data_IF_014978595952
#
_entry.id   IF_014978595952
#
_cell.length_a   1.000
_cell.length_b   1.000
_cell.length_c   1.000
_cell.angle_alpha   90.00
_cell.angle_beta   90.00
_cell.angle_gamma   90.00
#
_symmetry.space_group_name_H-M   'P 1'
#
loop_
_entity.id
_entity.type
_entity.pdbx_description
1 polymer ?
#
# COMPACT_ATOMS: atom_id res chain seq x y z
N UNK A 1 15.41 -15.00 1.64
CA UNK A 1 15.14 -13.32 2.36
C UNK A 1 14.00 -12.76 2.15
N UNK A 2 13.39 -12.04 2.62
CA UNK A 2 12.43 -11.22 2.16
C UNK A 2 12.85 -9.42 2.78
N UNK A 3 11.92 -8.36 1.32
CA UNK A 3 12.36 -7.51 1.73
C UNK A 3 11.08 -6.96 2.98
N UNK A 4 10.13 -7.81 3.07
CA UNK A 4 8.94 -7.29 4.05
C UNK A 4 9.08 -8.71 5.02
N UNK A 5 9.80 -8.87 6.18
CA UNK A 5 9.11 -9.61 7.11
C UNK A 5 7.98 -9.71 8.14
N UNK A 6 7.39 -10.58 9.00
CA UNK A 6 6.34 -10.15 9.79
C UNK A 6 7.05 -10.17 11.11
N UNK A 7 7.05 -9.02 11.85
CA UNK A 7 7.32 -9.38 13.13
C UNK A 7 7.78 -10.39 13.86
N UNK A 8 8.97 -10.18 14.39
CA UNK A 8 9.30 -11.68 15.09
C UNK A 8 8.51 -12.94 15.96
N UNK A 9 7.94 -12.48 16.72
CA UNK A 9 6.63 -13.31 17.25
C UNK A 9 5.51 -13.83 16.07
N UNK A 10 4.96 -12.97 15.44
CA UNK A 10 4.44 -13.56 14.46
C UNK A 10 4.83 -14.36 13.14
N UNK A 11 6.54 -14.24 12.74
CA UNK A 11 7.05 -15.44 12.61
C UNK A 11 6.81 -16.49 12.22
N UNK A 12 8.12 -16.81 13.79
CA UNK A 12 7.85 -17.75 14.60
C UNK A 12 6.32 -18.76 15.03
N UNK A 13 5.52 -18.01 15.32
CA UNK A 13 4.06 -18.30 15.47
C UNK A 13 3.32 -19.11 14.04
N UNK A 14 3.90 -18.58 12.80
CA UNK A 14 2.77 -18.90 11.85
C UNK A 14 4.48 -20.30 11.38
N UNK A 15 5.48 -20.24 11.58
CA UNK A 15 6.19 -21.41 11.54
C UNK A 15 6.11 -22.51 11.92
N UNK A 16 5.27 -22.30 13.24
CA UNK A 16 5.32 -23.44 14.40
C UNK A 16 6.60 -23.79 15.31
N UNK A 17 7.15 -22.60 15.20
CA UNK A 17 8.65 -22.18 15.99
C UNK A 17 8.43 -21.59 17.49
N UNK A 18 9.21 -21.23 18.17
CA UNK A 18 9.03 -20.54 19.23
C UNK A 18 10.05 -19.26 19.09
N UNK A 19 10.19 -18.32 20.16
CA UNK A 19 10.71 -16.64 19.11
C UNK A 19 12.04 -17.03 19.30
N UNK A 20 12.71 -17.75 20.50
CA UNK A 20 13.87 -18.09 20.69
C UNK A 20 14.54 -19.10 20.01
N UNK A 21 13.99 -19.39 18.84
CA UNK A 21 14.37 -20.27 17.75
C UNK A 21 14.75 -19.59 16.40
N UNK A 22 14.06 -18.38 16.49
CA UNK A 22 14.38 -16.73 15.07
C UNK A 22 14.94 -16.21 15.31
N UNK A 23 15.91 -16.00 14.80
CA UNK A 23 16.05 -14.78 15.00
C UNK A 23 16.27 -13.80 13.21
N UNK A 24 15.99 -12.40 13.68
CA UNK A 24 15.64 -11.65 12.40
C UNK A 24 17.06 -10.58 12.41
N UNK A 25 17.54 -10.42 11.02
CA UNK A 25 18.54 -9.45 10.41
C UNK A 25 18.03 -8.60 9.42
N UNK A 26 18.01 -7.68 10.05
CA UNK A 26 17.65 -6.21 9.16
C UNK A 26 19.28 -5.55 8.62
N UNK A 27 19.01 -5.30 7.27
CA UNK A 27 20.53 -4.57 6.88
C UNK A 27 19.60 -3.50 6.60
N UNK A 28 20.51 -2.33 6.41
CA UNK A 28 19.71 -0.88 5.92
C UNK A 28 19.30 -1.55 4.46
N UNK A 29 18.51 -0.38 3.87
CA UNK A 29 18.56 0.09 2.49
C UNK A 29 19.48 0.63 1.95
N UNK A 30 19.69 0.36 0.18
CA UNK A 30 20.63 0.36 -0.25
C UNK A 30 20.38 1.94 -1.23
N UNK A 31 18.83 1.86 -1.06
CA UNK A 31 18.54 3.17 -1.61
C UNK A 31 18.37 4.49 -1.43
N UNK A 32 18.81 5.60 -1.80
CA UNK A 32 18.37 6.61 -1.18
C UNK A 32 16.83 7.15 -0.93
N UNK A 33 16.94 7.26 0.81
CA UNK A 33 15.79 7.95 1.17
C UNK A 33 15.00 9.19 -0.06
N UNK A 34 15.55 10.33 -0.27
CA UNK A 34 15.32 10.87 -0.91
C UNK A 34 15.12 10.46 -2.28
N UNK A 35 14.80 8.95 -2.65
CA UNK A 35 14.33 8.80 -3.91
C UNK A 35 13.16 7.75 -4.00
N UNK A 36 13.01 7.77 -2.27
CA UNK A 36 12.01 6.65 -2.28
C UNK A 36 10.44 7.56 -0.92
N UNK A 37 10.51 8.51 -1.13
CA UNK A 37 9.65 9.11 0.27
C UNK A 37 8.32 8.81 0.09
N UNK A 38 7.97 8.75 1.74
CA UNK A 38 6.26 7.91 1.91
C UNK A 38 5.93 9.16 2.37
N UNK A 39 4.72 10.30 2.36
CA UNK A 39 4.50 11.22 2.83
C UNK A 39 2.82 10.79 3.07
N UNK A 40 2.72 10.88 4.27
CA UNK A 40 1.15 10.61 5.19
C UNK A 40 0.41 12.03 4.82
N UNK A 41 -0.52 11.92 4.74
CA UNK A 41 -1.82 12.78 4.16
C UNK A 41 -2.65 12.78 4.63
N UNK A 42 -3.19 12.40 5.96
CA UNK A 42 -4.72 11.63 6.58
C UNK A 42 -5.92 12.45 6.10
N UNK A 43 -5.82 12.60 4.96
CA UNK A 43 -7.01 13.63 4.31
C UNK A 43 -8.29 12.98 4.83
N UNK A 44 -8.81 11.56 4.80
CA UNK A 44 -10.03 10.25 4.66
C UNK A 44 -9.71 9.12 5.72
N UNK A 45 -11.18 9.05 6.22
CA UNK A 45 -10.89 7.47 6.87
C UNK A 45 -12.47 7.11 6.25
N UNK A 46 -11.64 6.07 5.00
CA UNK A 46 -12.03 4.45 4.04
C UNK A 46 -13.12 4.26 5.07
N UNK A 47 -12.80 3.81 5.89
CA UNK A 47 -13.65 2.51 7.29
C UNK A 47 -15.30 2.97 6.05
N UNK A 48 -15.97 1.67 6.63
CA UNK A 48 -17.49 1.33 6.27
C UNK A 48 -17.91 2.36 7.06
N UNK A 49 -18.15 3.19 8.16
CA UNK A 49 -18.66 4.36 8.84
C UNK A 49 -18.63 5.34 8.48
N UNK A 50 -17.58 5.88 7.84
CA UNK A 50 -17.12 7.37 7.65
C UNK A 50 -17.30 7.35 5.45
N UNK A 51 -17.12 6.21 4.83
CA UNK A 51 -16.83 5.96 3.51
C UNK A 51 -17.59 6.84 2.99
N UNK A 52 -18.92 7.38 2.95
CA UNK A 52 -19.52 8.27 2.24
C UNK A 52 -19.51 9.77 2.65
N UNK A 53 -18.64 9.64 3.60
CA UNK A 53 -18.99 11.09 4.28
C UNK A 53 -17.68 11.84 4.14
N UNK A 54 -16.50 11.02 3.95
CA UNK A 54 -15.03 11.43 3.53
C UNK A 54 -14.53 11.27 2.01
N UNK A 55 -15.61 10.83 1.24
CA UNK A 55 -14.93 9.93 0.19
C UNK A 55 -14.83 11.39 -0.77
N UNK A 56 -15.57 12.65 -0.76
CA UNK A 56 -15.22 13.99 -1.35
C UNK A 56 -13.94 14.83 -1.45
N UNK A 57 -13.45 14.22 -0.18
CA UNK A 57 -12.49 14.82 -0.03
C UNK A 57 -10.98 13.88 -0.62
N UNK A 58 -11.28 12.83 -0.12
CA UNK A 58 -10.67 11.76 -1.03
C UNK A 58 -10.35 11.85 -2.03
N UNK A 59 -11.54 11.92 -2.95
CA UNK A 59 -11.30 12.59 -4.07
C UNK A 59 -10.96 13.74 -4.47
N UNK A 60 -10.87 14.78 -4.00
CA UNK A 60 -10.39 16.07 -4.12
C UNK A 60 -8.87 16.04 -4.25
N UNK A 61 -8.35 15.72 -3.23
CA UNK A 61 -6.59 15.03 -2.94
C UNK A 61 -6.07 14.35 -4.21
N UNK A 62 -7.31 13.44 -4.64
CA UNK A 62 -6.34 12.54 -5.42
C UNK A 62 -6.62 13.27 -7.07
N UNK A 63 -7.53 14.42 -7.06
CA UNK A 63 -7.63 15.09 -8.17
C UNK A 63 -6.07 15.73 -8.34
N UNK A 64 -5.79 16.53 -7.10
CA UNK A 64 -4.37 17.72 -7.10
C UNK A 64 -3.52 16.67 -7.08
N UNK A 65 -3.38 15.25 -6.35
CA UNK A 65 -1.90 14.40 -6.80
C UNK A 65 -1.64 14.46 -8.36
N UNK A 66 -2.93 14.26 -9.00
CA UNK A 66 -2.75 13.50 -10.46
C UNK A 66 -2.19 15.06 -11.37
N UNK A 67 -2.73 15.80 -10.82
CA UNK A 67 -2.34 17.19 -11.78
C UNK A 67 -0.94 17.36 -11.52
N UNK A 68 -0.40 17.07 -10.04
CA UNK A 68 0.64 17.47 -9.65
C UNK A 68 1.99 16.05 -10.38
N UNK A 69 1.24 15.13 -11.23
CA UNK A 69 2.01 14.35 -11.39
C UNK A 69 1.43 14.12 -12.82
N UNK A 70 1.62 15.12 -13.52
CA UNK A 70 0.94 15.24 -15.05
C UNK A 70 1.90 14.73 -15.56
N UNK A 71 1.44 13.69 -16.95
CA UNK A 71 2.41 13.56 -17.69
C UNK A 71 3.56 12.42 -17.30
N UNK A 72 3.16 11.57 -16.07
CA UNK A 72 4.31 10.59 -15.74
C UNK A 72 3.05 9.27 -15.14
N UNK A 73 3.66 8.39 -15.41
CA UNK A 73 2.71 6.74 -14.74
C UNK A 73 2.74 6.79 -13.50
N UNK A 74 2.03 6.23 -12.79
CA UNK A 74 2.04 6.32 -11.38
C UNK A 74 0.61 5.05 -10.88
N UNK A 75 0.45 5.27 -10.03
CA UNK A 75 -1.03 3.46 -9.09
C UNK A 75 -0.88 3.63 -7.91
N UNK A 76 -2.45 3.80 -7.86
CA UNK A 76 -3.52 3.90 -6.97
C UNK A 76 -4.65 2.63 -6.30
N UNK A 77 -3.40 2.27 -5.39
CA UNK A 77 -4.11 1.23 -4.49
C UNK A 77 -5.73 1.83 -3.75
N UNK A 78 -6.88 0.92 -4.08
CA UNK A 78 -7.84 1.27 -3.31
C UNK A 78 -8.89 0.31 -2.42
N UNK A 79 -7.86 -0.87 -2.71
CA UNK A 79 -8.14 -2.00 -1.26
C UNK A 79 -9.95 -2.15 -1.54
N UNK A 80 -10.67 -1.55 -2.58
CA UNK A 80 -11.85 -1.75 -2.59
C UNK A 80 -12.44 -1.70 -3.77
N UNK A 81 -13.55 -2.57 -4.79
CA UNK A 81 -14.17 -2.25 -5.83
C UNK A 81 -15.06 -1.05 -5.77
N UNK A 82 -15.58 -0.54 -4.24
CA UNK A 82 -16.20 0.45 -4.03
C UNK A 82 -15.35 1.90 -3.91
N UNK A 83 -14.63 2.02 -3.73
CA UNK A 83 -13.52 3.00 -3.73
C UNK A 83 -12.62 3.29 -5.30
N UNK A 84 -12.29 2.19 -5.82
CA UNK A 84 -12.24 2.14 -7.36
C UNK A 84 -12.94 2.01 -8.17
N UNK A 85 -14.67 2.39 -7.92
CA UNK A 85 -15.04 2.85 -8.76
C UNK A 85 -15.74 4.51 -8.45
N UNK A 86 -15.33 5.02 -7.13
CA UNK A 86 -15.57 6.51 -6.99
C UNK A 86 -14.27 7.10 -7.55
N UNK A 87 -13.63 6.52 -7.91
CA UNK A 87 -11.99 7.30 -8.28
C UNK A 87 -12.50 7.17 -9.82
N UNK A 88 -13.16 6.23 -10.68
CA UNK A 88 -12.91 5.93 -11.93
C UNK A 88 -14.39 7.01 -12.00
N UNK A 89 -15.19 7.22 -11.66
CA UNK A 89 -16.38 7.94 -11.49
C UNK A 89 -15.92 9.68 -12.17
N UNK A 90 -14.55 10.15 -11.64
CA UNK A 90 -13.88 11.19 -11.82
C UNK A 90 -13.66 11.28 -13.48
N UNK A 91 -13.84 10.38 -14.48
CA UNK A 91 -13.70 9.93 -16.03
C UNK A 91 -12.27 10.79 -16.53
N UNK A 92 -11.41 10.58 -15.67
CA UNK A 92 -9.85 10.79 -16.07
C UNK A 92 -9.45 9.90 -17.00
N UNK A 93 -9.06 9.97 -18.31
CA UNK A 93 -8.57 9.68 -19.69
C UNK A 93 -7.28 8.91 -18.87
N UNK A 94 -6.39 9.19 -18.41
CA UNK A 94 -5.24 8.34 -17.50
C UNK A 94 -5.74 7.17 -16.98
N UNK A 95 -6.81 6.74 -16.84
CA UNK A 95 -7.12 5.75 -15.52
C UNK A 95 -7.44 4.51 -16.08
N UNK A 96 -6.53 3.58 -15.79
CA UNK A 96 -6.46 2.27 -16.40
C UNK A 96 -6.67 1.49 -15.20
N UNK A 97 -7.98 0.61 -15.37
CA UNK A 97 -8.34 -0.24 -13.76
C UNK A 97 -8.68 -1.75 -14.55
N UNK A 98 -8.85 -2.50 -13.65
CA UNK A 98 -8.68 -4.30 -13.99
C UNK A 98 -10.20 -4.64 -13.01
N UNK A 99 -10.40 -5.85 -13.62
CA UNK A 99 -11.26 -6.64 -12.75
C UNK A 99 -10.32 -8.16 -12.49
N UNK A 100 -10.98 -9.14 -11.67
CA UNK A 100 -10.51 -10.39 -11.59
C UNK A 100 -10.02 -10.83 -12.61
N UNK A 101 -10.77 -10.68 -14.12
CA UNK A 101 -10.54 -11.79 -15.45
C UNK A 101 -9.77 -10.79 -16.36
N UNK A 102 -9.27 -9.38 -16.16
CA UNK A 102 -8.69 -8.71 -17.31
C UNK A 102 -7.03 -7.99 -16.66
N UNK A 103 -6.75 -8.71 -15.73
CA UNK A 103 -5.75 -8.10 -14.95
C UNK A 103 -4.68 -8.13 -15.67
N UNK A 104 -4.53 -9.13 -16.69
CA UNK A 104 -3.08 -8.71 -17.55
C UNK A 104 -3.28 -8.16 -18.77
N UNK A 105 -4.21 -8.06 -19.22
CA UNK A 105 -4.99 -7.14 -20.41
C UNK A 105 -4.84 -5.51 -19.87
N UNK A 106 -5.51 -5.62 -18.81
CA UNK A 106 -5.01 -3.71 -18.09
C UNK A 106 -3.57 -3.08 -18.09
N UNK A 107 -3.03 -4.61 -17.12
CA UNK A 107 -1.47 -4.46 -16.99
C UNK A 107 -0.83 -3.83 -18.17
N UNK A 108 -1.13 -4.75 -19.63
CA UNK A 108 -0.53 -4.35 -20.83
C UNK A 108 -0.72 -2.85 -21.23
N UNK A 109 -2.11 -3.07 -20.47
CA UNK A 109 -2.84 -1.30 -21.46
C UNK A 109 -2.21 -0.07 -20.89
N UNK A 110 -1.35 -0.45 -19.57
CA UNK A 110 -0.77 0.12 -18.85
C UNK A 110 0.64 0.02 -19.26
N UNK A 111 1.12 -0.60 -19.47
CA UNK A 111 2.22 -0.62 -19.64
C UNK A 111 2.25 0.38 -21.24
N UNK A 112 1.94 0.06 -22.57
CA UNK A 112 1.90 0.68 -23.54
C UNK A 112 1.67 2.23 -23.35
N UNK A 113 1.09 2.32 -21.83
CA UNK A 113 0.66 4.32 -21.79
C UNK A 113 1.65 4.80 -21.35
N UNK A 114 1.61 6.17 -22.25
CA UNK A 114 2.62 7.20 -21.93
C UNK A 114 2.67 7.86 -20.68
N UNK A 115 1.44 7.82 -19.93
CA UNK A 115 1.25 8.49 -19.11
C UNK A 115 -0.13 7.56 -17.88
N UNK A 116 -0.29 6.29 -18.05
CA UNK A 116 -1.48 5.81 -17.59
C UNK A 116 -1.14 5.53 -15.83
N UNK A 117 -2.35 6.03 -15.17
CA UNK A 117 -2.58 6.02 -13.82
C UNK A 117 -3.35 4.36 -13.43
N UNK A 118 -2.32 3.40 -13.34
CA UNK A 118 -3.27 2.09 -12.84
C UNK A 118 -4.12 2.36 -11.71
N UNK A 119 -5.62 2.17 -11.83
CA UNK A 119 -6.58 2.11 -10.09
C UNK A 119 -6.99 0.73 -9.98
N UNK A 120 -6.37 0.18 -9.19
CA UNK A 120 -5.90 -1.51 -8.82
C UNK A 120 -6.88 -1.66 -7.35
N UNK A 121 -8.00 -2.29 -7.12
CA UNK A 121 -8.92 -3.08 -6.29
C UNK A 121 -7.93 -3.84 -5.86
N UNK A 122 -6.98 -4.38 -5.87
CA UNK A 122 -6.22 -5.56 -5.18
C UNK A 122 -4.77 -5.10 -5.23
N UNK A 123 -4.57 -5.98 -4.55
CA UNK A 123 -2.49 -5.56 -4.03
C UNK A 123 -2.02 -5.91 -5.74
N UNK A 124 -1.56 -5.15 -6.09
CA UNK A 124 -0.54 -5.37 -7.57
C UNK A 124 0.86 -6.40 -7.02
N UNK A 125 0.86 -7.72 -6.10
CA UNK A 125 1.57 -8.45 -6.05
C UNK A 125 2.36 -9.44 -7.62
N UNK A 126 3.21 -9.24 -7.36
CA UNK A 126 4.00 -9.83 -8.60
C UNK A 126 3.82 -8.68 -9.92
N UNK A 127 3.61 -7.44 -9.36
CA UNK A 127 4.03 -6.71 -10.72
C UNK A 127 4.86 -5.37 -10.28
N UNK A 128 6.20 -5.42 -11.38
CA UNK A 128 7.15 -4.75 -10.86
C UNK A 128 7.20 -3.33 -12.13
N UNK A 129 7.38 -1.92 -11.62
CA UNK A 129 7.28 -0.98 -12.06
C UNK A 129 8.59 0.19 -12.29
N UNK A 130 9.68 -0.50 -12.68
CA UNK A 130 10.96 0.43 -12.51
C UNK A 130 10.75 1.55 -13.37
N UNK A 131 11.45 2.58 -13.34
CA UNK A 131 11.68 4.01 -13.52
C UNK A 131 10.54 4.24 -14.17
N UNK A 132 10.52 5.22 -15.34
CA UNK A 132 9.28 5.49 -16.36
C UNK A 132 7.45 4.83 -15.63
N UNK A 133 7.74 3.66 -15.30
CA UNK A 133 6.88 3.32 -14.79
C UNK A 133 5.98 3.24 -14.02
N UNK A 134 6.58 3.87 -12.57
CA UNK A 134 5.62 4.34 -11.84
C UNK A 134 6.42 5.34 -11.20
N UNK A 135 6.11 6.70 -11.11
CA UNK A 135 6.31 7.80 -10.32
C UNK A 135 6.17 8.13 -9.14
N UNK A 136 4.97 7.66 -9.12
CA UNK A 136 4.24 7.70 -7.86
C UNK A 136 3.17 7.16 -7.61
N UNK A 137 2.43 6.72 -6.00
CA UNK A 137 2.10 5.60 -5.89
C UNK A 137 0.96 6.53 -4.77
N UNK A 138 -0.47 6.03 -4.98
CA UNK A 138 -1.22 6.50 -3.77
C UNK A 138 -1.70 5.49 -3.18
N UNK A 139 -1.40 5.10 -1.72
CA UNK A 139 -2.16 4.63 -1.08
C UNK A 139 -3.76 5.08 -0.70
N UNK A 140 -4.60 4.92 -1.28
CA UNK A 140 -6.12 5.42 -1.09
C UNK A 140 -6.71 5.01 0.68
N UNK A 141 -6.90 3.90 0.38
CA UNK A 141 -7.24 3.32 1.72
C UNK A 141 -6.18 2.11 2.27
N UNK A 142 -6.27 1.82 3.21
CA UNK A 142 -5.72 0.55 4.27
C UNK A 142 -5.67 -0.29 3.72
N UNK A 143 -4.28 -1.29 3.75
CA UNK A 143 -4.98 -3.07 3.04
C UNK A 143 -5.57 -3.93 4.06
N UNK A 144 -6.10 -3.63 5.03
CA UNK A 144 -6.75 -4.14 6.02
C UNK A 144 -7.59 -5.38 5.57
N UNK A 145 -7.38 -6.77 5.94
CA UNK A 145 -7.90 -7.84 5.60
C UNK A 145 -9.07 -7.98 6.06
N UNK A 146 -10.07 -8.48 5.17
CA UNK A 146 -11.48 -8.48 5.45
C UNK A 146 -12.11 -9.39 6.60
N UNK A 147 -12.14 -9.13 7.45
CA UNK A 147 -13.22 -9.79 8.69
C UNK A 147 -14.23 -10.57 8.46
N UNK A 148 -15.22 -10.24 6.93
CA UNK A 148 -15.76 -10.85 6.62
C UNK A 148 -15.52 -12.42 6.26
N UNK A 149 -13.91 -12.65 5.50
CA UNK A 149 -13.41 -13.68 5.69
C UNK A 149 -13.35 -14.68 7.18
N UNK A 150 -13.45 -15.54 7.32
CA UNK A 150 -13.95 -16.51 8.32
C UNK A 150 -12.51 -16.87 8.97
N UNK A 151 -11.67 -17.09 7.73
CA UNK A 151 -9.95 -17.53 8.66
C UNK A 151 -9.95 -16.21 8.84
N UNK A 152 -9.57 -15.27 8.45
CA UNK A 152 -9.33 -13.80 8.92
C UNK A 152 -9.51 -13.57 9.99
N UNK A 153 -11.19 -13.60 10.43
CA UNK A 153 -11.83 -13.51 11.71
C UNK A 153 -11.48 -14.54 12.73
N UNK A 154 -11.42 -15.59 12.06
CA UNK A 154 -10.78 -16.46 13.13
C UNK A 154 -9.72 -16.40 14.05
N UNK A 155 -8.76 -15.83 13.03
CA UNK A 155 -7.07 -15.94 13.33
C UNK A 155 -7.35 -14.80 13.82
N UNK A 156 -7.80 -13.74 13.99
CA UNK A 156 -7.70 -12.19 14.73
C UNK A 156 -8.22 -12.47 16.15
N UNK A 157 -9.28 -13.12 16.31
CA UNK A 157 -10.28 -13.38 17.26
C UNK A 157 -9.92 -14.51 18.09
N UNK A 158 -8.95 -15.73 17.54
CA UNK A 158 -9.08 -16.98 18.17
C UNK A 158 -7.90 -17.42 18.52
N UNK A 159 -6.51 -16.19 18.07
CA UNK A 159 -4.79 -16.78 18.14
C UNK A 159 -4.33 -15.64 19.61
N UNK A 160 -4.94 -16.38 20.22
CA UNK A 160 -4.24 -16.10 22.15
C UNK A 160 -3.78 -14.90 22.36
N UNK A 161 -4.54 -13.90 21.66
CA UNK A 161 -3.73 -12.12 21.98
C UNK A 161 -2.63 -11.77 20.47
N UNK A 162 -2.59 -12.82 20.63
CA UNK A 162 -1.56 -11.98 18.90
C UNK A 162 -2.47 -11.80 17.35
N UNK A 163 -3.69 -12.16 17.81
CA UNK A 163 -4.51 -11.82 16.78
C UNK A 163 -4.66 -10.27 16.33
N UNK A 164 -4.47 -9.34 17.09
CA UNK A 164 -5.32 -8.17 16.35
C UNK A 164 -3.64 -7.42 15.78
N UNK A 165 -2.40 -8.29 16.79
CA UNK A 165 -0.74 -7.77 16.26
C UNK A 165 -0.88 -8.50 15.07
N UNK A 166 -1.17 -9.53 14.57
CA UNK A 166 -0.76 -10.17 13.32
C UNK A 166 -1.57 -9.46 12.13
N UNK A 167 -3.19 -8.98 12.64
CA UNK A 167 -3.69 -8.12 11.83
C UNK A 167 -3.37 -7.01 11.46
N UNK A 168 -2.31 -6.34 12.39
CA UNK A 168 -2.09 -5.51 11.91
C UNK A 168 -0.46 -5.07 11.38
N UNK A 169 0.03 -6.52 11.64
CA UNK A 169 1.29 -6.44 10.38
C UNK A 169 0.54 -6.29 9.49
N UNK A 170 0.31 -7.88 9.31
CA UNK A 170 -0.09 -7.95 7.63
C UNK A 170 -0.32 -6.80 7.01
N UNK A 171 -1.28 -5.31 7.48
CA UNK A 171 -1.64 -4.63 6.55
C UNK A 171 -0.53 -3.49 6.54
N UNK A 172 0.34 -3.34 7.32
CA UNK A 172 1.69 -2.78 7.50
C UNK A 172 2.92 -3.65 6.22
N UNK A 173 3.04 -5.25 6.56
CA UNK A 173 3.65 -5.20 5.24
C UNK A 173 3.08 -5.41 3.89
N UNK A 174 1.43 -5.12 3.82
CA UNK A 174 0.93 -4.66 2.35
C UNK A 174 1.29 -2.88 1.90
N UNK A 175 1.12 -2.53 2.98
CA UNK A 175 1.62 -1.06 2.74
C UNK A 175 3.03 -0.87 2.24
N UNK A 176 3.99 -1.31 3.08
CA UNK A 176 5.20 -1.35 2.85
C UNK A 176 5.48 -2.14 1.19
N UNK A 177 4.92 -3.19 0.60
CA UNK A 177 4.77 -4.13 -0.16
C UNK A 177 4.00 -3.17 -1.66
N UNK A 178 3.62 -1.98 -0.91
CA UNK A 178 2.97 -1.57 -2.34
C UNK A 178 3.80 -0.07 -2.56
N UNK A 179 4.33 0.41 -1.92
CA UNK A 179 5.28 1.30 -1.64
C UNK A 179 6.69 1.27 -2.39
N UNK A 180 6.83 -0.14 -2.02
CA UNK A 180 8.52 -0.74 -2.56
C UNK A 180 8.28 -1.18 -4.20
N UNK A 181 7.39 -0.46 -4.38
CA UNK A 181 7.06 -1.21 -6.41
C UNK A 181 7.77 0.02 -7.39
N UNK A 182 7.37 1.15 -7.04
CA UNK A 182 8.22 1.83 -7.74
C UNK A 182 9.86 2.65 -7.73
N UNK A 183 10.35 1.89 -7.22
CA UNK A 183 11.93 1.89 -6.48
C UNK A 183 12.69 0.65 -6.97
N UNK A 184 13.20 0.49 -7.91
CA UNK A 184 14.14 -0.77 -8.01
C UNK A 184 15.89 -0.54 -7.93
N UNK A 185 16.68 0.43 -8.07
CA UNK A 185 17.86 0.87 -8.07
C UNK A 185 17.96 2.17 -7.19
N UNK A 186 19.45 2.28 -7.76
CA UNK A 186 19.31 3.48 -6.67
C UNK A 186 19.68 4.71 -7.24
N UNK A 187 19.27 5.19 -8.56
CA UNK A 187 18.87 6.18 -9.09
C UNK A 187 17.65 6.23 -9.74
N UNK A 188 17.09 5.02 -9.34
CA UNK A 188 15.05 5.48 -9.39
C UNK A 188 14.67 6.04 -8.41
N UNK A 189 13.76 6.54 -9.04
CA UNK A 189 12.68 7.35 -7.65
C UNK A 189 11.48 7.02 -7.87
N UNK A 190 10.41 7.33 -6.88
CA UNK A 190 9.04 7.17 -6.55
C UNK A 190 8.42 7.34 -5.33
N UNK A 191 7.48 8.53 -5.54
CA UNK A 191 7.09 9.53 -4.40
C UNK A 191 5.99 8.53 -3.83
N UNK A 192 5.46 8.02 -2.64
CA UNK A 192 4.36 7.52 -1.91
C UNK A 192 3.43 8.62 -1.40
N UNK A 193 2.15 8.72 -1.34
CA UNK A 193 1.00 9.51 -0.63
C UNK A 193 0.55 8.44 0.07
N UNK A 194 0.27 8.49 1.44
CA UNK A 194 -0.77 7.75 1.83
C UNK A 194 -2.22 8.54 2.57
N UNK A 195 -2.91 8.30 2.01
CA UNK A 195 -3.99 9.06 2.30
C UNK A 195 -5.36 8.59 3.38
N UNK A 196 -4.61 7.64 3.30
CA UNK A 196 -6.47 6.89 4.26
C UNK A 196 -5.59 7.12 6.23
N UNK A 197 -6.17 8.03 6.69
CA UNK A 197 -6.42 8.14 8.01
C UNK A 197 -6.55 7.00 8.96
N UNK A 198 -6.82 5.58 8.36
CA UNK A 198 -6.37 4.25 9.38
C UNK A 198 -4.52 4.03 8.99
N UNK A 199 -4.59 3.91 7.68
CA UNK A 199 -2.98 3.94 7.00
C UNK A 199 -1.98 4.62 7.57
N UNK A 200 -1.97 5.71 8.08
CA UNK A 200 -1.41 6.65 8.22
C UNK A 200 -1.48 6.69 9.92
N UNK A 201 -2.50 6.68 10.79
CA UNK A 201 -2.67 5.75 12.01
C UNK A 201 -2.01 5.09 12.41
N UNK A 202 -1.85 3.97 11.72
CA UNK A 202 -1.40 2.49 11.41
C UNK A 202 0.35 2.77 11.81
N UNK A 203 0.57 3.24 10.68
CA UNK A 203 2.18 3.83 10.35
C UNK A 203 2.56 4.44 11.96
N UNK A 204 1.92 5.91 12.58
CA UNK A 204 2.59 6.60 13.38
C UNK A 204 3.00 5.62 15.08
N UNK A 205 1.41 5.05 14.93
CA UNK A 205 1.17 4.49 16.41
C UNK A 205 1.46 2.73 16.32
N UNK A 206 2.50 2.57 15.53
CA UNK A 206 2.64 1.32 15.26
C UNK A 206 4.04 0.89 14.64
N UNK A 207 4.90 2.00 14.58
CA UNK A 207 6.35 2.04 13.58
C UNK A 207 7.29 0.86 14.00
N UNK A 208 7.17 -0.06 14.88
CA UNK A 208 7.85 -1.26 14.84
C UNK A 208 7.17 -2.79 14.47
N UNK A 209 6.02 -2.39 13.42
CA UNK A 209 5.48 -2.81 12.47
C UNK A 209 6.42 -3.01 11.03
N UNK A 210 6.59 -1.44 10.88
CA UNK A 210 7.45 -1.34 9.64
C UNK A 210 8.89 -1.57 9.30
N UNK A 211 9.72 -2.26 8.33
CA UNK A 211 11.12 -2.09 8.56
C UNK A 211 11.41 -0.30 8.82
N UNK A 212 12.71 -0.18 9.67
CA UNK A 212 13.53 0.53 9.98
C UNK A 212 13.68 1.64 8.67
N UNK A 213 14.39 1.13 7.77
CA UNK A 213 14.70 1.28 6.41
C UNK A 213 13.77 1.99 5.88
N UNK A 214 12.23 1.34 5.72
CA UNK A 214 11.15 2.46 5.52
C UNK A 214 10.82 3.21 6.31
N UNK A 215 10.81 3.27 7.34
CA UNK A 215 10.35 4.32 8.54
C UNK A 215 11.09 5.94 8.04
N UNK A 216 12.62 5.45 8.00
CA UNK A 216 13.43 6.50 7.74
C UNK A 216 13.15 7.25 6.07
N UNK A 217 12.00 6.64 5.56
CA UNK A 217 11.54 8.00 4.10
C UNK A 217 10.11 8.42 4.13
N UNK A 218 9.61 8.08 5.63
CA UNK A 218 8.42 8.88 6.17
C UNK A 218 8.38 10.22 6.85
N UNK A 219 7.68 10.70 6.23
CA UNK A 219 7.51 12.43 6.42
C UNK A 219 5.84 13.02 6.20
N UNK A 220 5.44 13.94 6.71
CA UNK A 220 4.22 14.28 6.86
C UNK A 220 4.35 15.37 5.42
N UNK A 221 3.07 15.10 4.55
CA UNK A 221 3.01 16.37 3.60
C UNK A 221 2.34 18.00 4.05
#
# INVERSE_FOLDING_TARGET
MSATLLPKPILAQTLGLSSNEVEVIELPSTFPVDNRPVLLDPVADMSYRTFSIEMPSMLAEIKRLIKKHCGVKGVIHTVSYRLNQAIMSLKNKRFITHNSHDKDAALKRFADSKDGILVSPSSTRGVDLPDDECRFIIIAKAPFQSLGDKLVKSRVYGAGGLGAYWYRAMCAQDIVQASGRGVRHKDDHCTTYVLDKQACGLIVDNQSLFPRSWMEAVDYL
#
